data_IF_236905314628
#
_entry.id   IF_236905314628
#
_cell.length_a   1.000
_cell.length_b   1.000
_cell.length_c   1.000
_cell.angle_alpha   90.00
_cell.angle_beta   90.00
_cell.angle_gamma   90.00
#
_symmetry.space_group_name_H-M   'P 1'
#
loop_
_entity.id
_entity.type
_entity.pdbx_description
1 polymer ?
#
# COMPACT_ATOMS: atom_id res chain seq x y z
N UNK A 1 -12.80 18.08 1.83
CA UNK A 1 -12.47 17.84 0.54
C UNK A 1 -12.10 16.28 0.49
N UNK A 2 -12.41 15.53 -0.36
CA UNK A 2 -12.68 14.17 -0.48
C UNK A 2 -11.50 13.73 -1.72
N UNK A 3 -10.71 12.74 -1.57
CA UNK A 3 -9.44 12.68 -2.38
C UNK A 3 -9.92 12.25 -3.72
N UNK A 4 -11.70 11.68 -3.58
CA UNK A 4 -12.00 11.26 -4.57
C UNK A 4 -12.31 12.42 -5.64
N UNK A 5 -12.87 13.58 -5.06
CA UNK A 5 -12.89 14.73 -5.46
C UNK A 5 -11.64 14.99 -6.45
N UNK A 6 -10.82 15.06 -5.61
CA UNK A 6 -9.17 15.33 -6.24
C UNK A 6 -9.01 14.64 -7.40
N UNK A 7 -9.07 13.10 -7.18
CA UNK A 7 -8.67 11.90 -7.93
C UNK A 7 -9.48 12.52 -9.53
N UNK A 8 -10.73 13.02 -9.44
CA UNK A 8 -11.56 13.45 -10.57
C UNK A 8 -11.38 14.57 -10.94
N UNK A 9 -10.54 15.62 -10.60
CA UNK A 9 -10.02 16.69 -11.15
C UNK A 9 -8.48 16.29 -12.32
N UNK A 10 -8.00 15.48 -11.96
CA UNK A 10 -7.17 14.42 -12.92
C UNK A 10 -7.17 13.70 -13.92
N UNK A 11 -8.38 13.95 -14.82
CA UNK A 11 -8.41 12.90 -15.88
C UNK A 11 -7.30 12.60 -16.68
N UNK A 12 -7.29 10.67 -16.88
CA UNK A 12 -6.25 10.96 -17.38
C UNK A 12 -5.54 10.92 -18.43
N UNK A 13 -6.64 11.00 -19.85
CA UNK A 13 -6.52 11.28 -21.04
C UNK A 13 -5.20 13.24 -21.18
N UNK A 14 -6.20 13.68 -19.96
CA UNK A 14 -5.33 14.82 -19.75
C UNK A 14 -3.91 14.82 -19.31
N UNK A 15 -3.21 13.85 -18.67
CA UNK A 15 -2.17 13.51 -17.87
C UNK A 15 -1.47 13.58 -19.30
N UNK A 16 -1.85 12.02 -19.82
CA UNK A 16 -1.40 11.49 -21.06
C UNK A 16 -1.17 12.72 -22.21
N UNK A 17 -2.12 13.06 -22.46
CA UNK A 17 -1.78 14.71 -23.40
C UNK A 17 -0.56 15.84 -23.19
N UNK A 18 -0.72 15.86 -22.02
CA UNK A 18 0.64 16.68 -20.98
C UNK A 18 2.01 16.14 -21.22
N UNK A 19 1.88 14.82 -20.87
CA UNK A 19 3.38 14.42 -20.70
C UNK A 19 3.97 13.99 -21.85
N UNK A 20 3.21 14.03 -23.25
CA UNK A 20 2.99 14.07 -24.44
C UNK A 20 4.05 15.49 -25.20
N UNK A 21 3.72 16.74 -24.49
CA UNK A 21 4.04 17.63 -24.65
C UNK A 21 5.50 18.48 -24.16
N UNK A 22 5.74 17.28 -22.94
CA UNK A 22 6.90 18.21 -22.79
C UNK A 22 8.31 18.38 -23.10
N UNK A 23 8.79 19.33 -22.95
CA UNK A 23 10.25 19.33 -23.46
C UNK A 23 11.68 19.21 -22.12
N UNK A 24 12.63 19.24 -23.16
CA UNK A 24 14.04 19.05 -21.74
C UNK A 24 14.14 20.29 -20.54
N UNK A 25 13.86 21.46 -21.43
CA UNK A 25 13.44 22.54 -20.48
C UNK A 25 12.15 22.92 -19.70
N UNK A 26 11.63 21.75 -19.23
CA UNK A 26 10.61 21.35 -18.95
C UNK A 26 11.11 20.44 -17.39
N UNK A 27 11.62 19.32 -17.75
CA UNK A 27 12.81 18.52 -17.21
C UNK A 27 13.56 19.44 -15.89
N UNK A 28 14.51 20.51 -17.06
CA UNK A 28 15.27 20.83 -15.86
C UNK A 28 14.93 22.06 -15.05
N UNK A 29 13.91 22.76 -15.59
CA UNK A 29 13.40 23.47 -14.71
C UNK A 29 12.81 22.68 -13.29
N UNK A 30 12.01 21.58 -13.83
CA UNK A 30 11.11 20.71 -12.61
C UNK A 30 12.97 20.37 -11.66
N UNK A 31 14.00 20.12 -11.53
CA UNK A 31 14.59 19.25 -11.38
C UNK A 31 15.71 21.19 -10.56
N UNK A 32 15.74 21.61 -10.99
CA UNK A 32 15.94 22.98 -10.35
C UNK A 32 15.23 23.92 -9.44
N UNK A 33 14.26 23.28 -9.51
CA UNK A 33 13.24 23.89 -7.95
C UNK A 33 13.03 23.43 -6.93
N UNK A 34 13.13 24.64 -5.84
CA UNK A 34 13.26 24.61 -4.50
C UNK A 34 12.26 24.73 -4.05
N UNK A 35 11.87 23.38 -3.26
CA UNK A 35 10.33 23.38 -2.23
C UNK A 35 9.44 22.46 -2.76
N UNK A 36 8.41 22.52 -3.29
CA UNK A 36 7.49 21.88 -3.52
C UNK A 36 6.88 21.50 -4.99
N UNK A 37 7.03 20.47 -5.71
CA UNK A 37 6.97 19.99 -6.76
C UNK A 37 5.50 20.16 -7.14
N UNK A 38 5.00 20.77 -8.03
CA UNK A 38 3.66 20.60 -8.97
C UNK A 38 3.21 19.60 -9.72
N UNK A 39 1.97 19.07 -9.76
CA UNK A 39 1.82 18.09 -10.61
C UNK A 39 2.22 18.29 -12.05
N UNK A 40 2.27 19.34 -12.64
CA UNK A 40 2.65 19.65 -14.06
C UNK A 40 4.72 18.88 -13.81
N UNK A 41 5.16 19.87 -12.77
CA UNK A 41 6.71 19.02 -12.54
C UNK A 41 7.00 18.02 -12.51
N UNK A 42 5.75 16.93 -11.60
CA UNK A 42 5.85 15.42 -11.36
C UNK A 42 6.00 14.62 -13.04
N UNK A 43 5.30 15.53 -13.54
CA UNK A 43 4.85 14.95 -15.04
C UNK A 43 5.83 15.02 -16.28
N UNK A 44 6.78 15.66 -15.88
CA UNK A 44 8.10 16.38 -16.43
C UNK A 44 8.99 15.38 -16.04
N UNK A 45 9.21 15.34 -14.71
CA UNK A 45 10.21 13.96 -14.15
C UNK A 45 9.83 12.73 -14.65
N UNK A 46 8.87 12.51 -15.04
CA UNK A 46 8.34 11.16 -15.85
C UNK A 46 8.38 10.99 -17.21
N UNK A 47 8.61 11.65 -18.13
CA UNK A 47 8.79 12.24 -19.14
C UNK A 47 9.71 11.35 -19.92
N UNK A 48 9.90 10.62 -21.28
CA UNK A 48 11.02 10.74 -22.12
C UNK A 48 12.01 11.17 -22.15
N UNK A 49 12.15 12.93 -21.67
CA UNK A 49 12.86 14.05 -21.95
C UNK A 49 13.66 13.83 -20.81
N UNK A 50 13.25 12.68 -19.52
CA UNK A 50 14.10 13.11 -18.33
C UNK A 50 15.23 11.94 -18.61
N UNK A 51 14.44 10.88 -19.07
CA UNK A 51 15.63 9.69 -19.01
C UNK A 51 17.27 10.10 -18.86
N UNK A 52 17.41 10.75 -19.53
CA UNK A 52 19.15 11.18 -19.40
C UNK A 52 19.54 11.78 -18.03
N UNK A 53 18.17 12.69 -17.33
CA UNK A 53 18.60 12.86 -15.91
C UNK A 53 18.08 11.63 -14.78
N UNK A 54 17.93 10.49 -14.96
CA UNK A 54 17.98 9.19 -13.74
C UNK A 54 18.85 9.41 -12.79
N UNK A 55 20.21 9.82 -13.06
CA UNK A 55 21.36 10.06 -12.07
C UNK A 55 20.79 11.41 -11.44
N UNK A 56 20.63 12.00 -11.71
CA UNK A 56 20.43 13.64 -11.16
C UNK A 56 19.38 13.46 -10.48
N UNK A 57 18.30 13.10 -11.06
CA UNK A 57 17.19 12.51 -10.02
C UNK A 57 17.26 11.53 -8.67
N UNK A 58 18.25 10.51 -9.07
CA UNK A 58 18.18 9.30 -7.77
C UNK A 58 19.63 10.53 -6.74
N UNK A 59 20.10 11.15 -7.02
CA UNK A 59 20.80 12.19 -6.04
C UNK A 59 20.15 13.10 -5.33
N UNK A 60 19.17 13.89 -6.35
CA UNK A 60 18.13 14.54 -5.84
C UNK A 60 17.63 14.09 -4.93
N UNK A 61 17.04 12.74 -4.99
CA UNK A 61 15.75 11.91 -4.31
C UNK A 61 16.60 11.38 -2.88
N UNK A 62 18.06 11.00 -3.05
CA UNK A 62 19.05 10.77 -2.18
C UNK A 62 19.13 12.01 -1.53
N UNK A 63 19.54 13.07 -1.81
CA UNK A 63 20.06 14.07 -0.97
C UNK A 63 18.41 14.44 0.50
N UNK A 64 17.39 14.63 -0.13
CA UNK A 64 16.40 14.09 0.34
C UNK A 64 16.07 13.92 1.13
N UNK A 65 16.08 12.59 1.36
CA UNK A 65 16.05 11.28 1.89
C UNK A 65 16.45 11.35 3.14
N UNK A 66 17.71 11.82 2.91
CA UNK A 66 19.46 11.72 4.05
C UNK A 66 18.85 12.84 4.56
N UNK A 67 18.41 14.08 4.52
CA UNK A 67 17.64 15.72 5.10
C UNK A 67 16.77 15.38 5.79
N UNK A 68 15.68 14.23 5.76
CA UNK A 68 14.82 14.07 6.29
C UNK A 68 14.69 13.35 7.58
N UNK A 69 15.19 12.08 6.85
CA UNK A 69 15.30 10.53 7.15
C UNK A 69 16.68 10.43 8.62
N UNK A 70 17.76 11.17 7.81
CA UNK A 70 19.07 10.99 8.38
C UNK A 70 19.46 9.48 7.29
N UNK A 71 20.66 8.49 8.39
CA UNK A 71 20.84 7.35 7.98
C UNK A 71 20.36 6.27 8.10
N UNK A 72 19.04 5.96 9.15
CA UNK A 72 18.52 5.12 9.81
C UNK A 72 17.58 4.10 8.78
N UNK A 73 17.78 3.32 9.03
CA UNK A 73 16.47 2.16 7.65
C UNK A 73 15.58 1.38 9.03
N UNK A 74 14.64 1.46 8.61
CA UNK A 74 13.71 0.66 9.60
C UNK A 74 13.48 -0.72 8.81
N UNK A 75 13.58 -1.95 9.81
CA UNK A 75 13.13 -3.50 9.02
C UNK A 75 11.48 -3.38 9.72
N UNK A 76 11.28 -4.50 8.78
CA UNK A 76 9.87 -5.05 8.85
C UNK A 76 10.14 -6.46 8.74
N UNK A 77 9.34 -7.53 9.29
CA UNK A 77 9.40 -8.52 9.06
C UNK A 77 7.59 -9.12 8.07
N UNK A 78 7.10 -8.93 6.99
CA UNK A 78 5.77 -9.48 6.56
C UNK A 78 5.82 -11.14 7.39
N UNK A 79 4.39 -11.18 8.17
CA UNK A 79 4.16 -12.41 8.16
C UNK A 79 2.79 -12.91 7.37
N UNK A 80 2.13 -13.78 7.09
CA UNK A 80 1.09 -14.36 6.30
C UNK A 80 0.91 -14.62 7.10
N UNK A 81 -1.00 -14.38 7.66
CA UNK A 81 -1.17 -15.45 8.26
C UNK A 81 -2.74 -15.83 7.47
N UNK A 82 -2.87 -16.04 6.41
CA UNK A 82 -3.74 -16.91 5.51
C UNK A 82 -3.70 -16.11 4.44
N UNK A 83 -3.56 -17.56 3.25
CA UNK A 83 -3.80 -16.99 2.12
C UNK A 83 -4.93 -17.67 1.23
N UNK A 84 -6.29 -17.27 1.97
CA UNK A 84 -7.65 -17.67 1.70
C UNK A 84 -7.87 -15.78 1.25
N UNK A 85 -8.61 -16.26 -0.39
CA UNK A 85 -8.88 -14.58 -0.74
C UNK A 85 -10.20 -15.38 -1.83
N UNK A 86 -11.08 -14.08 -2.05
CA UNK A 86 -12.13 -13.93 -2.56
C UNK A 86 -11.93 -13.47 -3.94
N UNK A 87 -11.26 -12.62 -3.91
CA UNK A 87 -10.85 -11.53 -5.67
C UNK A 87 -10.07 -13.14 -6.16
N UNK A 88 -10.21 -12.26 -8.07
CA UNK A 88 -9.51 -13.33 -8.66
C UNK A 88 -8.76 -12.43 -9.55
N UNK A 89 -7.95 -11.78 -8.51
CA UNK A 89 -6.81 -10.39 -9.60
C UNK A 89 -6.15 -11.27 -10.80
N UNK A 90 -5.86 -10.78 -11.51
CA UNK A 90 -4.96 -10.95 -12.23
C UNK A 90 -3.56 -11.20 -12.31
N UNK A 91 -2.90 -10.95 -11.32
CA UNK A 91 -1.42 -10.45 -11.07
C UNK A 91 -1.36 -11.31 -10.00
N UNK A 92 -2.41 -11.75 -8.99
CA UNK A 92 -2.09 -12.36 -7.41
C UNK A 92 -1.88 -14.26 -7.45
N UNK A 93 -0.85 -14.66 -7.10
CA UNK A 93 -0.94 -16.27 -6.81
C UNK A 93 -1.87 -16.53 -6.39
N UNK A 94 -2.12 -15.80 -5.40
CA UNK A 94 -3.71 -16.00 -4.01
C UNK A 94 -5.02 -15.92 -4.51
N UNK A 95 -5.04 -15.45 -5.72
CA UNK A 95 -6.45 -15.44 -6.65
C UNK A 95 -7.56 -16.90 -6.33
N UNK A 96 -8.44 -16.54 -6.24
CA UNK A 96 -9.60 -17.66 -5.86
C UNK A 96 -9.59 -18.72 -6.47
N UNK A 97 -9.54 -18.40 -8.04
CA UNK A 97 -9.74 -19.66 -8.72
C UNK A 97 -7.99 -20.10 -9.25
N UNK A 98 -7.14 -20.03 -8.60
CA UNK A 98 -5.85 -20.62 -8.36
C UNK A 98 -5.90 -21.86 -7.55
N UNK A 99 -5.53 -23.05 -8.22
CA UNK A 99 -5.57 -24.14 -7.42
C UNK A 99 -4.03 -24.54 -6.71
N UNK A 100 -4.55 -23.74 -5.34
CA UNK A 100 -3.47 -24.15 -4.15
C UNK A 100 -3.59 -24.35 -3.27
N UNK A 101 -3.11 -24.73 -2.40
CA UNK A 101 -3.54 -25.88 -0.49
C UNK A 101 -3.96 -24.03 0.02
N UNK A 102 -4.77 -24.17 0.36
CA UNK A 102 -5.77 -22.78 1.46
C UNK A 102 -4.89 -23.07 2.86
N UNK A 103 -4.48 -22.13 3.11
CA UNK A 103 -4.11 -21.87 4.92
C UNK A 103 -4.39 -20.77 5.44
N UNK A 104 -5.09 -20.77 6.43
CA UNK A 104 -5.24 -19.93 7.75
C UNK A 104 -4.02 -20.11 8.66
N UNK A 105 -3.38 -19.89 9.53
CA UNK A 105 -2.57 -19.73 10.73
C UNK A 105 -3.67 -20.28 11.75
N UNK A 106 -3.32 -21.40 12.52
CA UNK A 106 -3.97 -21.61 13.98
C UNK A 106 -3.25 -20.54 15.25
N UNK A 107 -3.96 -20.54 16.04
CA UNK A 107 -2.93 -19.18 17.51
C UNK A 107 -1.79 -20.09 17.92
N UNK A 108 -1.76 -21.18 17.61
CA UNK A 108 -0.32 -22.01 17.92
C UNK A 108 0.85 -21.90 17.08
N UNK A 109 0.13 -22.02 15.47
CA UNK A 109 0.66 -21.39 14.44
C UNK A 109 1.23 -19.70 14.55
N UNK A 110 0.65 -19.15 14.57
CA UNK A 110 1.41 -17.60 14.83
C UNK A 110 2.08 -17.46 15.68
N UNK A 111 1.91 -17.71 16.87
CA UNK A 111 2.83 -18.15 17.72
C UNK A 111 4.40 -17.95 17.64
N UNK A 112 4.45 -19.58 16.88
CA UNK A 112 5.80 -19.69 15.91
C UNK A 112 6.46 -19.22 15.33
N UNK A 113 5.86 -18.56 14.22
CA UNK A 113 6.18 -18.08 13.33
C UNK A 113 6.69 -16.34 13.44
N UNK A 114 5.54 -16.12 14.58
CA UNK A 114 6.02 -14.69 15.60
C UNK A 114 7.11 -15.04 16.36
N UNK A 115 7.53 -16.09 17.12
CA UNK A 115 8.72 -15.98 17.71
C UNK A 115 9.39 -16.05 17.09
N UNK A 116 9.82 -17.05 16.05
CA UNK A 116 10.92 -17.07 15.16
C UNK A 116 11.51 -15.56 14.43
N UNK A 117 10.33 -14.71 13.80
CA UNK A 117 10.52 -13.17 13.36
C UNK A 117 11.46 -12.69 14.41
N UNK A 118 10.75 -12.85 15.65
CA UNK A 118 11.41 -12.17 16.77
C UNK A 118 12.62 -11.97 17.20
N UNK A 119 12.74 -13.74 17.11
CA UNK A 119 14.29 -14.18 17.16
C UNK A 119 15.75 -13.72 16.23
N UNK A 120 14.94 -13.46 14.98
CA UNK A 120 15.61 -12.66 13.72
C UNK A 120 16.37 -11.15 14.41
N UNK A 121 15.76 -10.76 14.79
CA UNK A 121 15.53 -9.12 16.17
C UNK A 121 14.62 -8.32 15.05
N UNK A 122 13.63 -8.80 14.86
CA UNK A 122 12.94 -7.93 13.84
C UNK A 122 12.09 -7.27 15.31
N UNK A 123 11.30 -6.14 15.41
CA UNK A 123 11.00 -5.58 16.41
C UNK A 123 9.17 -4.85 15.77
N UNK A 124 9.07 -4.35 14.08
CA UNK A 124 8.40 -4.29 13.73
C UNK A 124 7.76 -5.34 12.27
N UNK A 125 6.46 -5.79 12.73
CA UNK A 125 5.71 -6.90 12.24
C UNK A 125 4.36 -6.56 11.07
N UNK A 126 4.52 -6.64 9.93
CA UNK A 126 3.60 -6.65 9.04
C UNK A 126 2.80 -7.65 8.99
N UNK A 127 1.39 -7.78 9.16
CA UNK A 127 -0.03 -9.05 9.10
C UNK A 127 -0.22 -8.59 7.95
N UNK A 128 -0.02 -10.04 7.40
CA UNK A 128 -0.65 -10.15 6.09
C UNK A 128 -1.90 -10.84 5.23
N UNK A 129 -3.15 -10.53 4.89
CA UNK A 129 -3.89 -11.67 4.89
C UNK A 129 -4.61 -11.49 3.50
N UNK A 130 -4.70 -12.78 2.43
CA UNK A 130 -5.26 -12.36 1.42
C UNK A 130 -7.18 -11.80 1.88
N UNK A 131 -7.75 -11.96 1.05
CA UNK A 131 -9.42 -10.62 1.21
C UNK A 131 -10.21 -11.61 1.19
N UNK A 132 -10.85 -12.88 2.38
CA UNK A 132 -11.53 -13.56 2.95
C UNK A 132 -12.44 -13.44 4.46
N UNK A 133 -13.38 -12.30 3.87
CA UNK A 133 -13.65 -10.97 5.44
C UNK A 133 -14.71 -12.84 6.28
N UNK A 134 -15.06 -13.46 5.68
CA UNK A 134 -16.35 -14.89 6.14
C UNK A 134 -15.12 -15.28 7.34
N UNK A 135 -14.25 -16.17 6.69
CA UNK A 135 -13.01 -16.26 7.51
C UNK A 135 -11.84 -16.04 8.12
N UNK A 136 -11.64 -15.52 7.51
CA UNK A 136 -10.47 -13.91 8.32
C UNK A 136 -10.48 -11.89 8.11
N UNK A 137 -11.50 -12.32 9.37
CA UNK A 137 -12.57 -11.06 9.44
C UNK A 137 -11.67 -10.81 10.80
N UNK A 138 -12.63 -9.36 11.40
CA UNK A 138 -12.28 -8.79 12.49
C UNK A 138 -11.86 -9.44 13.45
N UNK A 139 -12.79 -10.60 13.70
CA UNK A 139 -12.42 -11.59 14.68
C UNK A 139 -10.99 -12.23 14.75
N UNK A 140 -10.94 -12.66 13.90
CA UNK A 140 -9.28 -13.49 13.84
C UNK A 140 -8.33 -12.66 13.77
N UNK A 141 -8.63 -11.21 13.26
CA UNK A 141 -7.44 -10.18 13.13
C UNK A 141 -7.40 -9.41 14.61
N UNK A 142 -8.40 -9.56 15.60
CA UNK A 142 -7.86 -8.82 17.18
C UNK A 142 -7.25 -10.26 17.82
N UNK A 143 -7.79 -11.00 17.23
CA UNK A 143 -7.28 -12.43 18.06
C UNK A 143 -5.77 -12.82 17.77
N UNK A 144 -5.33 -12.63 16.72
CA UNK A 144 -3.88 -12.36 15.80
C UNK A 144 -2.80 -11.02 16.80
N UNK A 145 -3.44 -10.24 16.78
CA UNK A 145 -3.04 -8.94 17.56
C UNK A 145 -3.04 -9.22 18.76
N UNK A 146 -4.14 -10.08 19.47
CA UNK A 146 -3.75 -10.26 20.48
C UNK A 146 -2.77 -10.99 21.45
N UNK A 147 -2.44 -11.76 19.96
CA UNK A 147 -1.13 -12.91 20.64
C UNK A 147 0.07 -12.06 19.98
N UNK A 148 0.34 -10.99 19.07
CA UNK A 148 1.46 -11.04 18.69
C UNK A 148 2.00 -9.52 19.64
N UNK A 149 0.96 -8.69 20.20
CA UNK A 149 0.92 -7.75 20.43
C UNK A 149 2.10 -7.67 21.84
N UNK A 150 2.76 -8.49 22.41
CA UNK A 150 3.51 -8.50 23.80
C UNK A 150 4.89 -8.86 22.83
N UNK A 151 4.52 -9.42 21.81
CA UNK A 151 6.16 -9.57 21.41
C UNK A 151 7.06 -8.33 20.24
N UNK A 152 6.00 -7.60 19.92
CA UNK A 152 6.54 -6.93 18.59
C UNK A 152 6.35 -5.24 19.50
N UNK A 153 6.97 -4.22 19.33
CA UNK A 153 6.77 -2.83 19.68
C UNK A 153 6.03 -1.98 18.32
N UNK A 154 5.98 -2.58 17.11
CA UNK A 154 4.99 -2.23 16.38
C UNK A 154 4.60 -3.04 15.10
N UNK A 155 3.33 -2.79 15.11
CA UNK A 155 2.47 -3.97 14.16
C UNK A 155 1.36 -3.15 13.26
N UNK A 156 1.79 -3.72 12.25
CA UNK A 156 0.81 -3.17 10.86
C UNK A 156 0.38 -3.83 10.04
N UNK A 157 -0.57 -3.92 9.40
CA UNK A 157 -1.61 -4.92 8.57
C UNK A 157 -1.60 -4.48 7.04
N UNK A 158 -1.43 -5.35 6.41
CA UNK A 158 -1.67 -5.18 4.92
C UNK A 158 -2.74 -6.32 4.65
N UNK A 159 -4.15 -6.13 4.88
CA UNK A 159 -5.55 -7.01 4.60
C UNK A 159 -6.32 -6.21 3.60
N UNK A 160 -7.62 -6.77 3.78
CA UNK A 160 -8.71 -6.09 2.59
C UNK A 160 -8.95 -4.78 3.53
N UNK A 161 -9.82 -3.75 2.46
CA UNK A 161 -10.21 -2.66 2.99
C UNK A 161 -10.95 -2.94 4.16
N UNK A 162 -11.47 -2.08 4.75
CA UNK A 162 -11.92 -1.85 6.09
C UNK A 162 -12.95 -1.52 6.44
N UNK A 163 -14.25 -1.45 6.88
CA UNK A 163 -15.33 0.24 7.41
C UNK A 163 -14.28 0.76 8.52
N UNK A 164 -15.07 1.91 8.62
CA UNK A 164 -13.99 2.99 9.36
C UNK A 164 -14.36 2.88 11.39
N UNK A 165 -15.24 1.80 11.25
CA UNK A 165 -15.54 1.20 12.78
C UNK A 165 -14.45 0.46 12.99
N UNK A 166 -14.42 -0.53 12.21
CA UNK A 166 -13.10 -1.41 12.13
C UNK A 166 -11.71 -1.04 12.30
N UNK A 167 -11.32 -0.25 11.51
CA UNK A 167 -9.96 0.36 11.91
C UNK A 167 -10.24 1.45 12.92
N UNK A 168 -11.38 2.03 13.49
CA UNK A 168 -11.16 2.36 14.63
C UNK A 168 -10.94 1.48 15.47
N UNK A 169 -11.55 0.48 15.77
CA UNK A 169 -11.36 -0.91 16.82
C UNK A 169 -9.82 -1.62 16.50
N UNK A 170 -8.64 -1.85 15.24
CA UNK A 170 -7.46 -1.75 15.32
C UNK A 170 -6.71 -0.81 15.85
N UNK A 171 -7.16 0.57 15.40
CA UNK A 171 -6.60 1.94 15.98
C UNK A 171 -6.48 1.60 17.62
N UNK A 172 -7.43 1.40 18.03
CA UNK A 172 -7.26 2.03 19.75
C UNK A 172 -6.73 0.34 20.41
N UNK A 173 -6.87 -1.09 19.56
CA UNK A 173 -5.97 -2.65 19.71
C UNK A 173 -4.66 -1.80 20.03
N UNK A 174 -4.19 -0.92 18.72
CA UNK A 174 -2.33 -0.10 18.95
C UNK A 174 -1.75 -0.81 17.36
N UNK A 175 -2.60 -0.86 16.64
CA UNK A 175 -2.33 -1.27 15.22
C UNK A 175 -2.06 0.34 14.85
N UNK A 176 -0.36 -0.05 14.25
CA UNK A 176 0.20 1.39 13.99
C UNK A 176 -0.24 1.87 12.72
N UNK A 177 0.15 0.87 11.78
CA UNK A 177 0.04 1.14 9.87
C UNK A 177 -0.94 0.45 9.88
N UNK A 178 -1.72 0.90 8.39
CA UNK A 178 -2.88 -0.06 7.29
C UNK A 178 -2.08 0.22 5.98
N UNK A 179 -1.46 -0.50 5.35
CA UNK A 179 -0.56 -0.97 4.38
C UNK A 179 -2.06 -1.37 2.91
N UNK A 180 -2.20 -0.66 2.11
CA UNK A 180 -3.36 -0.53 1.23
C UNK A 180 -2.77 -0.61 -0.49
N UNK A 181 -2.66 -0.91 -1.07
CA UNK A 181 -1.79 -0.45 -2.41
C UNK A 181 -3.51 -0.32 -3.34
N UNK A 182 -3.27 1.11 -3.67
CA UNK A 182 -4.54 1.39 -4.82
C UNK A 182 -4.25 0.42 -6.18
N UNK A 183 -3.00 -0.05 -6.04
CA UNK A 183 -2.59 -1.29 -7.47
C UNK A 183 -2.53 0.09 -9.13
N UNK A 184 -3.34 0.45 -9.56
CA UNK A 184 -3.69 1.53 -10.12
C UNK A 184 -4.26 2.45 -9.86
N UNK A 185 -4.35 3.89 -10.02
CA UNK A 185 -4.88 4.99 -10.08
C UNK A 185 -5.78 5.03 -11.70
N UNK A 186 -5.44 4.62 -12.99
CA UNK A 186 -6.15 4.08 -13.77
C UNK A 186 -7.23 3.21 -13.92
N UNK A 187 -8.48 3.57 -13.64
CA UNK A 187 -9.95 3.13 -12.94
C UNK A 187 -10.12 2.22 -14.06
N UNK A 188 -10.13 2.66 -15.63
CA UNK A 188 -10.22 0.80 -16.38
C UNK A 188 -9.51 0.11 -16.60
N UNK A 189 -7.92 0.48 -16.34
CA UNK A 189 -7.12 -0.64 -16.11
C UNK A 189 -7.41 -1.65 -14.60
N UNK A 190 -7.65 -0.65 -13.77
CA UNK A 190 -7.70 -1.44 -12.36
C UNK A 190 -8.94 -2.52 -13.11
N UNK A 191 -9.93 -2.04 -13.38
CA UNK A 191 -11.26 -3.45 -13.90
C UNK A 191 -10.28 -4.84 -14.60
N UNK A 192 -9.58 -4.50 -15.45
CA UNK A 192 -8.70 -5.25 -16.20
C UNK A 192 -8.36 -6.65 -15.05
N UNK A 193 -7.60 -5.32 -14.43
CA UNK A 193 -6.88 -6.43 -13.19
C UNK A 193 -7.84 -7.18 -12.25
N UNK A 194 -8.58 -6.88 -11.91
CA UNK A 194 -9.99 -6.92 -10.46
C UNK A 194 -11.04 -7.43 -11.06
N UNK A 195 -11.13 -8.44 -12.32
CA UNK A 195 -12.31 -8.89 -12.77
C UNK A 195 -13.65 -9.15 -11.92
N UNK A 196 -13.31 -9.51 -10.24
CA UNK A 196 -14.45 -9.72 -9.60
C UNK A 196 -14.16 -10.11 -8.30
N UNK A 197 -14.78 -10.27 -7.30
CA UNK A 197 -14.59 -9.77 -5.94
C UNK A 197 -14.64 -8.57 -5.45
N UNK A 198 -14.82 -7.96 -3.72
CA UNK A 198 -15.06 -6.49 -3.31
C UNK A 198 -14.23 -6.08 -3.44
N UNK A 199 -12.42 -6.55 -4.30
CA UNK A 199 -11.51 -5.91 -4.67
C UNK A 199 -11.91 -4.83 -5.88
N UNK A 200 -12.57 -5.88 -6.60
CA UNK A 200 -13.29 -4.61 -7.96
C UNK A 200 -13.60 -3.97 -7.59
N UNK A 201 -14.45 -3.50 -6.87
CA UNK A 201 -14.83 -1.73 -6.20
C UNK A 201 -13.60 -0.88 -6.10
N UNK A 202 -13.47 -0.08 -7.41
CA UNK A 202 -12.19 1.25 -7.47
C UNK A 202 -12.75 2.24 -6.17
N UNK A 203 -13.77 2.49 -6.44
CA UNK A 203 -13.74 3.89 -5.15
C UNK A 203 -13.87 3.18 -3.61
N UNK A 204 -14.43 2.51 -3.70
CA UNK A 204 -14.69 1.76 -2.44
C UNK A 204 -12.77 1.69 -1.18
N UNK A 205 -11.97 1.12 -2.78
CA UNK A 205 -10.79 0.83 -1.93
C UNK A 205 -10.00 2.15 -2.23
N UNK A 206 -10.15 3.06 -3.34
CA UNK A 206 -9.88 4.54 -3.25
C UNK A 206 -9.45 5.14 -1.99
N UNK A 207 -10.99 5.48 -1.12
CA UNK A 207 -11.29 6.01 -0.38
C UNK A 207 -10.97 5.32 0.80
N UNK A 208 -10.24 3.93 0.86
CA UNK A 208 -9.78 3.25 2.31
C UNK A 208 -8.90 4.63 3.17
N UNK A 209 -7.23 5.38 2.77
CA UNK A 209 -6.47 6.07 3.23
C UNK A 209 -7.93 7.46 4.15
N UNK A 210 -8.90 7.87 3.75
CA UNK A 210 -10.15 8.31 4.27
C UNK A 210 -10.36 7.74 5.32
N UNK A 211 -10.91 6.40 5.23
CA UNK A 211 -11.75 5.61 6.15
C UNK A 211 -10.80 5.54 7.68
N UNK A 212 -9.29 5.55 6.81
CA UNK A 212 -8.14 5.19 8.27
C UNK A 212 -7.76 6.85 8.78
N UNK A 213 -7.98 7.75 8.14
CA UNK A 213 -7.42 9.25 8.22
C UNK A 213 -8.78 9.59 9.25
N UNK A 214 -9.99 9.08 9.32
CA UNK A 214 -11.27 9.65 9.98
C UNK A 214 -11.32 8.51 11.42
N UNK A 215 -10.64 7.13 11.32
CA UNK A 215 -10.43 6.72 12.51
C UNK A 215 -9.65 6.40 13.29
#
# INVERSE_FOLDING_TARGET
>A
MTFDRVFDEHPWKSAEAQLNNIGVRDVERALSKVGKLSPFDFLALLSECAKPYLEDMAQLSYSLTRKRFGKTMQLYAPMYLSNECQNICTYCGFRYDNALKRKTLSDEEILAEASEIKRHGFDHILLVTGEAQKTVGMSYFLRALELVRPLFSNISFEVQPLDEEDYRTLSQEGVHSVLVYQETYHEDRYRLHHPKGKKSNFRYRLETPERLGRA
#
